data_IF_638311184432
#
_entry.id   IF_638311184432
#
_cell.length_a   1.000
_cell.length_b   1.000
_cell.length_c   1.000
_cell.angle_alpha   90.00
_cell.angle_beta   90.00
_cell.angle_gamma   90.00
#
_symmetry.space_group_name_H-M   'P 1'
#
loop_
_entity.id
_entity.type
_entity.pdbx_description
1 polymer ?
#
# COMPACT_ATOMS: atom_id res chain seq x y z
N UNK A 1 -18.40 47.55 52.80
CA UNK A 1 -17.77 47.77 51.99
C UNK A 1 -17.58 46.66 50.39
N UNK A 2 -18.56 47.13 49.94
CA UNK A 2 -18.68 46.13 48.85
C UNK A 2 -18.32 46.29 47.58
N UNK A 3 -16.69 45.81 46.97
CA UNK A 3 -16.39 46.15 45.41
C UNK A 3 -17.08 45.67 44.51
N UNK A 4 -17.77 46.39 43.83
CA UNK A 4 -18.12 45.29 42.54
C UNK A 4 -17.15 45.54 41.44
N UNK A 5 -16.53 44.69 40.89
CA UNK A 5 -15.95 44.65 39.79
C UNK A 5 -16.98 44.34 38.29
N UNK A 6 -16.49 45.43 37.20
CA UNK A 6 -17.21 45.13 36.38
C UNK A 6 -16.79 44.12 35.43
N UNK A 7 -17.67 43.61 35.02
CA UNK A 7 -17.75 42.32 33.54
C UNK A 7 -17.34 43.26 32.37
N UNK A 8 -16.25 43.23 32.16
CA UNK A 8 -16.04 43.38 30.28
C UNK A 8 -14.96 42.57 30.29
N UNK A 9 -15.21 41.15 29.53
CA UNK A 9 -14.09 41.14 28.28
C UNK A 9 -14.96 39.45 27.73
N UNK A 10 -16.41 39.81 27.67
CA UNK A 10 -16.79 38.94 26.17
C UNK A 10 -16.15 39.42 24.98
N UNK A 11 -15.05 39.24 24.08
CA UNK A 11 -15.05 39.33 22.56
C UNK A 11 -14.64 38.03 21.96
N UNK A 12 -15.23 37.60 20.91
CA UNK A 12 -15.40 36.10 20.56
C UNK A 12 -13.74 35.96 19.43
N UNK A 13 -13.12 35.60 19.58
CA UNK A 13 -11.90 34.75 18.78
C UNK A 13 -12.61 33.78 17.46
N UNK A 14 -13.24 34.81 16.74
CA UNK A 14 -14.01 33.98 15.48
C UNK A 14 -14.00 35.08 14.18
N UNK A 15 -12.70 35.22 13.92
CA UNK A 15 -12.25 35.84 12.45
C UNK A 15 -11.02 35.69 11.79
N UNK A 16 -9.82 35.54 12.81
CA UNK A 16 -8.81 35.69 11.90
C UNK A 16 -8.29 33.85 11.78
N UNK A 17 -8.93 33.36 11.11
CA UNK A 17 -8.72 31.78 10.96
C UNK A 17 -8.75 31.47 8.96
N UNK A 18 -9.73 32.21 8.67
CA UNK A 18 -10.30 31.94 7.21
C UNK A 18 -9.83 32.61 6.24
N UNK A 19 -8.54 33.47 6.66
CA UNK A 19 -7.40 34.12 5.78
C UNK A 19 -6.16 33.29 5.11
N UNK A 20 -5.76 32.05 5.97
CA UNK A 20 -4.84 31.29 5.68
C UNK A 20 -5.23 30.24 4.52
N UNK A 21 -6.13 30.02 3.91
CA UNK A 21 -6.19 28.97 3.15
C UNK A 21 -6.67 29.29 1.82
N UNK A 22 -5.98 30.52 1.16
CA UNK A 22 -6.46 31.34 -0.02
C UNK A 22 -4.88 30.98 -0.94
N UNK A 23 -3.45 31.05 0.05
CA UNK A 23 -2.23 31.97 -0.69
C UNK A 23 -1.37 30.17 -1.13
N UNK A 24 -1.82 29.31 -0.51
CA UNK A 24 -1.03 27.91 -0.73
C UNK A 24 -1.61 27.14 -2.14
N UNK A 25 -2.42 27.48 -2.32
CA UNK A 25 -2.76 27.08 -3.81
C UNK A 25 -2.43 27.48 -4.87
N UNK A 26 -1.81 28.78 -5.18
CA UNK A 26 -1.00 29.54 -6.36
C UNK A 26 0.57 28.81 -6.47
N UNK A 27 0.84 28.25 -4.97
CA UNK A 27 2.46 28.14 -5.20
C UNK A 27 2.61 26.48 -5.93
N UNK A 28 1.62 25.20 -5.88
CA UNK A 28 1.78 24.22 -6.47
C UNK A 28 1.73 24.25 -7.83
N UNK A 29 1.04 25.14 -8.40
CA UNK A 29 0.40 25.08 -10.17
C UNK A 29 1.90 25.44 -10.54
N UNK A 30 2.82 26.27 -10.18
CA UNK A 30 4.13 26.99 -10.90
C UNK A 30 5.06 26.22 -11.16
N UNK A 31 5.66 24.72 -10.18
CA UNK A 31 6.17 23.81 -10.81
C UNK A 31 6.59 22.83 -11.44
N UNK A 32 4.97 22.44 -11.81
CA UNK A 32 5.01 21.48 -13.35
C UNK A 32 5.27 21.55 -13.98
N UNK A 33 5.68 22.92 -14.42
CA UNK A 33 6.67 23.20 -15.70
C UNK A 33 8.04 23.51 -16.16
N UNK A 34 8.51 22.04 -16.16
CA UNK A 34 9.97 22.55 -16.58
C UNK A 34 10.92 20.70 -16.18
N UNK A 35 10.60 19.74 -16.63
CA UNK A 35 11.40 18.95 -17.37
C UNK A 35 11.09 17.70 -18.17
N UNK A 36 10.79 18.02 -19.74
CA UNK A 36 10.41 16.91 -20.62
C UNK A 36 11.53 16.67 -21.05
N UNK A 37 12.46 15.59 -21.07
CA UNK A 37 13.57 14.85 -21.39
C UNK A 37 12.66 14.66 -22.65
N UNK A 38 13.30 14.93 -23.44
CA UNK A 38 13.00 15.07 -25.18
C UNK A 38 14.12 13.25 -25.29
N UNK A 39 13.40 12.21 -24.92
CA UNK A 39 14.38 11.10 -25.18
C UNK A 39 14.33 10.30 -26.84
N UNK A 40 15.03 10.99 -27.20
CA UNK A 40 15.01 10.39 -29.05
C UNK A 40 14.57 8.77 -29.13
N UNK A 41 13.62 8.85 -30.17
CA UNK A 41 13.78 7.21 -30.67
C UNK A 41 15.19 6.82 -31.54
N UNK A 42 15.43 5.96 -31.24
CA UNK A 42 16.07 5.11 -31.21
C UNK A 42 15.88 3.88 -32.28
N UNK A 43 15.38 3.21 -33.14
CA UNK A 43 15.00 2.17 -33.79
C UNK A 43 16.14 0.82 -33.68
N UNK A 44 16.14 0.52 -32.94
CA UNK A 44 17.19 -0.79 -33.11
C UNK A 44 16.53 -2.26 -33.37
N UNK A 45 16.20 -2.29 -34.82
CA UNK A 45 16.54 -3.97 -35.37
C UNK A 45 17.98 -4.30 -35.34
N UNK A 46 17.07 -5.74 -34.46
CA UNK A 46 18.01 -7.15 -34.75
C UNK A 46 17.55 -8.01 -34.12
N UNK A 47 17.44 -9.16 -34.80
CA UNK A 47 17.57 -10.13 -35.54
C UNK A 47 17.56 -11.19 -34.79
N UNK A 48 16.80 -12.24 -34.61
CA UNK A 48 16.55 -13.63 -34.92
C UNK A 48 17.51 -14.18 -33.45
N UNK A 49 16.30 -15.44 -32.32
CA UNK A 49 16.74 -16.37 -32.01
C UNK A 49 15.72 -17.21 -31.52
N UNK A 50 14.75 -17.74 -32.00
CA UNK A 50 13.98 -18.39 -31.49
C UNK A 50 14.29 -19.53 -30.88
N UNK A 51 14.68 -20.14 -29.90
CA UNK A 51 15.26 -21.78 -29.43
C UNK A 51 13.71 -21.86 -29.26
N UNK A 52 13.52 -22.50 -30.13
CA UNK A 52 12.33 -23.75 -29.88
C UNK A 52 12.74 -24.83 -28.36
N UNK A 53 11.61 -24.83 -27.48
CA UNK A 53 11.38 -25.90 -26.53
C UNK A 53 10.64 -27.14 -27.31
N UNK A 54 10.92 -27.79 -27.42
CA UNK A 54 10.29 -29.16 -27.62
C UNK A 54 9.76 -29.32 -26.61
N UNK A 55 8.44 -29.85 -26.48
CA UNK A 55 7.55 -30.52 -25.42
C UNK A 55 6.46 -31.35 -26.30
N UNK A 56 7.25 -32.93 -26.47
CA UNK A 56 6.62 -33.55 -27.40
C UNK A 56 5.40 -34.37 -26.42
N UNK A 57 4.38 -34.43 -26.47
CA UNK A 57 2.98 -34.61 -26.01
C UNK A 57 2.17 -35.44 -26.95
N UNK A 58 2.10 -36.50 -27.64
CA UNK A 58 1.23 -37.21 -29.27
C UNK A 58 -0.19 -37.59 -28.12
N UNK A 59 -1.10 -36.61 -28.39
CA UNK A 59 -2.56 -36.93 -28.26
C UNK A 59 -3.18 -35.88 -29.16
N UNK A 60 -4.04 -36.72 -30.04
CA UNK A 60 -4.62 -36.72 -31.46
C UNK A 60 -5.96 -36.33 -30.87
N UNK A 61 -6.13 -35.27 -30.36
CA UNK A 61 -7.88 -34.33 -30.22
C UNK A 61 -7.46 -32.70 -30.33
N UNK A 62 -8.55 -32.08 -30.61
CA UNK A 62 -8.13 -30.76 -30.77
C UNK A 62 -8.32 -29.93 -29.43
N UNK A 63 -7.35 -30.10 -28.85
CA UNK A 63 -6.86 -29.33 -27.37
C UNK A 63 -6.95 -28.14 -27.65
N UNK A 64 -8.23 -27.24 -27.91
CA UNK A 64 -8.21 -25.82 -27.57
C UNK A 64 -7.36 -25.78 -26.21
N UNK A 65 -5.96 -24.99 -26.60
CA UNK A 65 -5.32 -24.47 -25.82
C UNK A 65 -5.41 -23.60 -24.66
N UNK A 66 -6.21 -23.61 -23.66
CA UNK A 66 -6.77 -22.29 -23.01
C UNK A 66 -6.00 -21.60 -22.72
N UNK A 67 -6.37 -20.48 -22.32
CA UNK A 67 -5.62 -18.95 -21.97
C UNK A 67 -4.90 -19.30 -21.23
N UNK A 68 -3.63 -19.27 -20.79
CA UNK A 68 -2.82 -19.45 -19.82
C UNK A 68 -2.76 -18.39 -18.39
N UNK A 69 -3.39 -18.40 -17.84
CA UNK A 69 -3.71 -17.88 -16.02
C UNK A 69 -2.68 -18.12 -15.55
N UNK A 70 -2.68 -16.68 -14.62
CA UNK A 70 -1.75 -16.95 -13.17
C UNK A 70 -2.44 -16.67 -12.05
N UNK A 71 -3.04 -17.28 -11.33
CA UNK A 71 -3.56 -16.95 -10.03
C UNK A 71 -2.93 -16.98 -8.75
N UNK A 72 -3.41 -15.84 -8.01
CA UNK A 72 -2.79 -15.43 -6.70
C UNK A 72 -4.35 -16.21 -5.47
N UNK A 73 -3.46 -17.12 -5.02
CA UNK A 73 -4.80 -17.26 -4.09
C UNK A 73 -5.08 -16.56 -2.25
N UNK A 74 -4.27 -15.65 -2.52
CA UNK A 74 -4.24 -15.05 -1.01
C UNK A 74 -3.00 -14.07 -1.13
N UNK A 75 -3.03 -12.36 -0.64
CA UNK A 75 -2.15 -11.76 -0.58
C UNK A 75 -0.29 -11.98 0.09
N UNK A 76 0.31 -11.58 -0.87
CA UNK A 76 1.45 -11.91 -0.53
C UNK A 76 2.26 -11.50 0.54
N UNK A 77 1.07 -10.25 1.49
CA UNK A 77 2.09 -10.36 2.82
C UNK A 77 0.90 -9.80 3.47
N UNK A 78 0.44 -10.30 4.20
CA UNK A 78 -0.29 -10.23 5.78
C UNK A 78 -0.06 -9.94 7.22
N UNK A 79 -0.90 -9.28 7.65
CA UNK A 79 -0.65 -8.42 8.70
C UNK A 79 -0.99 -9.38 9.69
N UNK A 80 -1.10 -10.27 10.09
CA UNK A 80 -1.60 -11.74 10.90
C UNK A 80 -2.19 -11.25 12.35
N UNK A 81 -1.58 -10.66 13.44
CA UNK A 81 -1.51 -9.53 14.38
C UNK A 81 -1.34 -8.46 14.40
N UNK A 82 -2.11 -7.68 14.98
CA UNK A 82 -1.17 -6.19 15.57
C UNK A 82 -1.75 -6.14 17.51
N UNK A 83 -0.62 -5.86 18.16
CA UNK A 83 -1.25 -5.51 19.64
C UNK A 83 -0.38 -4.84 20.22
N UNK A 84 -0.65 -3.94 21.49
CA UNK A 84 0.31 -3.52 22.31
C UNK A 84 1.25 -4.68 22.58
N UNK A 85 2.43 -3.28 22.52
CA UNK A 85 4.07 -3.96 22.75
C UNK A 85 3.69 -4.28 24.45
N UNK A 86 3.38 -3.93 25.20
CA UNK A 86 3.28 -3.62 26.66
C UNK A 86 2.04 -4.52 27.43
N UNK A 87 1.43 -4.42 26.61
CA UNK A 87 0.42 -4.95 27.60
C UNK A 87 -0.22 -6.30 26.50
N UNK A 88 0.20 -6.61 25.46
CA UNK A 88 -0.14 -7.50 24.78
C UNK A 88 -1.65 -7.28 24.34
N UNK A 89 -2.54 -6.00 24.44
CA UNK A 89 -3.90 -6.09 24.00
C UNK A 89 -4.05 -6.12 22.60
N UNK A 90 -4.79 -6.83 21.74
CA UNK A 90 -5.14 -6.99 20.64
C UNK A 90 -5.32 -5.29 19.94
N UNK A 91 -5.11 -5.02 18.63
CA UNK A 91 -5.61 -3.95 17.83
C UNK A 91 -5.62 -4.28 17.07
N UNK A 92 -7.67 -4.22 16.78
CA UNK A 92 -8.22 -4.78 15.69
C UNK A 92 -7.95 -4.25 14.61
N UNK A 93 -7.77 -2.67 14.58
CA UNK A 93 -7.54 -1.75 13.31
C UNK A 93 -6.33 -0.78 13.50
N UNK A 94 -5.86 -0.94 12.21
CA UNK A 94 -4.65 0.08 11.87
C UNK A 94 -4.66 1.05 10.84
N UNK A 95 -4.62 1.80 10.66
CA UNK A 95 -4.04 2.87 9.85
C UNK A 95 -2.56 2.36 9.25
N UNK A 96 -2.46 2.07 7.83
CA UNK A 96 -1.12 2.09 7.01
C UNK A 96 -1.10 3.08 5.96
N UNK A 97 0.44 3.64 6.61
CA UNK A 97 0.67 4.90 5.51
C UNK A 97 1.74 4.78 4.93
N UNK A 98 2.52 5.99 4.12
CA UNK A 98 4.07 5.94 3.19
C UNK A 98 3.95 4.27 3.17
N UNK A 99 3.58 3.71 2.41
CA UNK A 99 4.38 2.17 1.97
C UNK A 99 4.94 2.25 0.92
N UNK A 100 5.46 1.84 0.40
CA UNK A 100 7.06 1.40 -0.37
C UNK A 100 6.99 -0.34 -0.46
N UNK A 101 7.35 -0.37 -1.66
CA UNK A 101 7.64 -1.72 -2.35
C UNK A 101 9.43 -1.61 -2.99
N UNK A 102 10.40 -2.10 -2.35
CA UNK A 102 11.70 -2.08 -2.91
C UNK A 102 11.85 -0.79 -2.79
N UNK A 103 11.62 0.26 -2.04
CA UNK A 103 12.48 1.93 -1.66
C UNK A 103 11.34 2.99 -2.77
N UNK A 104 10.64 2.34 -3.55
CA UNK A 104 9.57 3.29 -4.44
C UNK A 104 8.25 2.88 -3.60
N UNK A 105 7.61 4.51 -3.83
CA UNK A 105 6.19 4.39 -3.39
C UNK A 105 5.53 3.64 -3.78
N UNK A 106 4.56 3.07 -2.99
CA UNK A 106 3.65 1.84 -3.16
C UNK A 106 2.14 2.78 -3.95
N UNK A 107 1.28 2.29 -4.68
CA UNK A 107 0.16 2.78 -5.07
C UNK A 107 -1.00 2.02 -4.03
N UNK A 108 -1.66 2.98 -3.67
CA UNK A 108 -2.58 2.35 -2.43
C UNK A 108 -3.82 2.66 -3.62
N UNK A 109 -4.02 3.52 -4.83
CA UNK A 109 -5.30 3.63 -5.27
C UNK A 109 -5.73 2.20 -5.98
N UNK A 110 -5.02 1.65 -6.45
CA UNK A 110 -5.72 0.03 -6.94
C UNK A 110 -5.55 -0.65 -6.02
N UNK A 111 -6.22 -1.64 -4.98
CA UNK A 111 -5.94 -2.80 -4.42
C UNK A 111 -5.79 -3.59 -5.18
N UNK A 112 -5.02 -4.74 -5.20
CA UNK A 112 -5.04 -6.08 -5.52
C UNK A 112 -6.59 -6.98 -5.36
N UNK A 113 -6.95 -7.58 -6.58
CA UNK A 113 -8.23 -8.69 -6.27
C UNK A 113 -8.00 -9.56 -5.15
N UNK A 114 -6.86 -9.88 -4.46
CA UNK A 114 -6.63 -11.09 -3.66
C UNK A 114 -6.67 -10.01 -2.19
N UNK A 115 -6.99 -8.41 -2.21
CA UNK A 115 -6.46 -7.73 -0.80
C UNK A 115 -8.01 -8.16 0.46
N UNK A 116 -7.10 -8.09 1.61
CA UNK A 116 -8.43 -9.38 2.50
C UNK A 116 -8.96 -7.59 3.37
N UNK A 117 -9.58 -7.69 3.97
CA UNK A 117 -10.05 -7.06 5.36
C UNK A 117 -9.27 -5.05 5.37
N UNK A 118 -8.96 -4.72 3.83
CA UNK A 118 -8.32 -2.97 3.85
C UNK A 118 -9.20 -2.64 3.20
N UNK A 119 -9.18 -1.10 3.09
CA UNK A 119 -10.20 0.12 2.84
C UNK A 119 -9.03 0.89 2.36
N UNK A 120 -9.27 1.47 1.38
CA UNK A 120 -8.68 2.91 1.06
C UNK A 120 -8.88 4.03 1.51
N UNK A 121 -8.33 4.87 2.25
CA UNK A 121 -8.75 5.89 3.28
C UNK A 121 -7.57 7.04 2.47
N UNK A 122 -8.01 8.24 2.69
CA UNK A 122 -7.34 9.58 2.55
C UNK A 122 -5.87 9.34 3.16
N UNK A 123 -4.94 8.57 1.97
CA UNK A 123 -3.19 9.10 2.45
C UNK A 123 -3.05 7.66 2.95
N UNK A 124 -3.87 6.49 2.76
CA UNK A 124 -3.10 4.84 2.95
C UNK A 124 -4.20 3.82 2.98
N UNK A 125 -4.09 2.57 3.56
CA UNK A 125 -4.90 1.72 3.86
C UNK A 125 -5.46 2.01 5.26
N UNK A 126 -6.77 1.97 5.27
CA UNK A 126 -7.12 1.09 7.07
C UNK A 126 -7.41 -0.43 6.66
N UNK A 127 -6.92 -0.64 7.83
CA UNK A 127 -6.65 -2.36 7.83
C UNK A 127 -7.11 -3.14 9.14
N UNK A 128 -8.31 -3.75 9.01
CA UNK A 128 -8.76 -4.85 10.36
C UNK A 128 -8.33 -6.09 10.05
N UNK A 129 -7.65 -5.91 11.25
CA UNK A 129 -6.75 -7.60 11.29
C UNK A 129 -7.53 -8.63 11.57
N UNK A 130 -6.92 -9.96 10.81
CA UNK A 130 -5.70 -9.74 10.05
C UNK A 130 -6.32 -9.22 8.62
N UNK A 131 -5.46 -8.35 8.18
CA UNK A 131 -5.64 -8.20 6.63
C UNK A 131 -4.20 -8.38 5.70
N UNK A 132 -4.29 -7.81 4.67
CA UNK A 132 -3.22 -8.07 3.39
C UNK A 132 -4.10 -7.09 1.95
N UNK A 133 -2.73 -6.67 1.23
CA UNK A 133 -3.03 -5.77 0.25
C UNK A 133 -2.57 -5.67 -1.06
N UNK A 134 -1.49 -6.61 -0.93
CA UNK A 134 -0.59 -7.05 -2.61
C UNK A 134 -0.23 -8.35 -2.61
N UNK A 135 -0.18 -8.25 -3.84
CA UNK A 135 0.29 -9.72 -4.82
C UNK A 135 1.69 -9.25 -5.39
N UNK A 136 2.14 -8.37 -5.13
CA UNK A 136 3.64 -8.18 -5.65
C UNK A 136 4.69 -8.81 -4.36
N UNK A 137 5.73 -9.36 -4.86
CA UNK A 137 6.58 -10.01 -3.46
C UNK A 137 7.85 -8.94 -4.07
N UNK A 138 8.52 -8.84 -2.59
CA UNK A 138 9.78 -7.92 -2.56
C UNK A 138 9.96 -7.11 -1.26
N UNK A 139 10.09 -6.42 -1.24
CA UNK A 139 10.52 -5.35 0.22
C UNK A 139 9.71 -4.42 0.54
N UNK A 140 8.60 -4.54 1.55
CA UNK A 140 7.63 -3.48 1.76
C UNK A 140 8.16 -2.86 2.88
N UNK A 141 7.99 -1.72 3.12
CA UNK A 141 7.84 -0.81 4.01
C UNK A 141 7.20 0.33 4.15
N UNK A 142 6.42 0.24 5.65
CA UNK A 142 5.24 1.21 5.65
C UNK A 142 5.48 1.42 6.77
N UNK A 143 4.34 2.89 7.73
CA UNK A 143 3.83 3.51 8.83
C UNK A 143 2.48 2.75 9.14
N UNK A 144 2.71 1.89 10.50
CA UNK A 144 1.62 1.29 10.81
C UNK A 144 1.55 2.20 12.37
N UNK A 145 -0.20 2.84 12.12
CA UNK A 145 -0.64 3.83 13.80
C UNK A 145 -1.80 3.09 14.25
N UNK A 146 -2.14 3.18 15.06
CA UNK A 146 -3.40 3.22 15.77
C UNK A 146 -3.77 3.75 16.37
N UNK A 147 -5.26 4.05 17.00
CA UNK A 147 -5.48 5.14 17.83
C UNK A 147 -5.34 4.98 19.36
N UNK A 148 -4.34 6.34 20.39
CA UNK A 148 -4.00 5.86 21.22
C UNK A 148 -2.50 5.75 21.11
N UNK A 149 -1.92 5.32 19.62
CA UNK A 149 -0.57 4.71 19.62
C UNK A 149 0.36 5.54 18.82
N UNK A 150 1.61 5.10 19.14
CA UNK A 150 2.50 6.14 18.25
C UNK A 150 2.95 5.43 17.10
N UNK A 151 3.01 5.77 15.51
CA UNK A 151 3.17 5.65 14.50
C UNK A 151 4.76 5.09 14.44
N UNK A 152 4.23 3.96 14.13
CA UNK A 152 5.97 2.77 13.85
C UNK A 152 6.19 2.47 12.18
N UNK A 153 7.15 2.57 12.23
CA UNK A 153 7.66 2.14 10.26
C UNK A 153 8.22 0.20 10.80
N UNK A 154 7.84 -0.30 9.76
CA UNK A 154 7.56 -1.64 9.55
C UNK A 154 7.90 -2.09 8.30
N UNK A 155 8.89 -2.79 8.50
CA UNK A 155 9.77 -3.32 6.92
C UNK A 155 9.09 -4.84 6.94
N UNK A 156 8.77 -5.71 6.10
CA UNK A 156 8.76 -6.98 5.76
C UNK A 156 8.99 -7.10 4.49
N UNK A 157 9.61 -8.35 4.24
CA UNK A 157 9.99 -8.84 2.54
C UNK A 157 8.67 -9.73 2.27
N UNK A 158 7.85 -9.00 1.48
CA UNK A 158 6.67 -10.35 1.06
C UNK A 158 7.42 -11.10 0.27
N UNK A 159 6.85 -12.41 0.31
CA UNK A 159 6.90 -13.81 -0.52
C UNK A 159 5.63 -14.68 -0.57
N UNK A 160 5.38 -15.40 -1.66
CA UNK A 160 5.01 -16.69 -1.23
C UNK A 160 6.01 -18.31 -0.52
N UNK A 161 5.10 -18.84 -0.55
CA UNK A 161 5.49 -20.14 0.17
C UNK A 161 5.38 -21.44 -1.20
N UNK A 162 4.86 -21.22 -1.91
CA UNK A 162 4.51 -22.37 -2.42
C UNK A 162 4.36 -21.20 -4.34
N UNK A 163 4.78 -22.16 -5.30
CA UNK A 163 4.62 -22.01 -6.80
C UNK A 163 3.82 -22.96 -7.45
N UNK A 164 3.10 -22.96 -7.76
CA UNK A 164 2.51 -23.94 -9.03
C UNK A 164 3.15 -23.33 -10.33
N UNK A 165 3.91 -24.29 -10.89
CA UNK A 165 4.03 -23.48 -12.45
C UNK A 165 3.31 -24.51 -13.68
N UNK A 166 3.34 -23.89 -14.91
CA UNK A 166 2.75 -24.61 -15.86
C UNK A 166 1.65 -23.85 -15.82
N UNK A 167 0.96 -24.21 -17.37
CA UNK A 167 -0.72 -23.21 -17.65
C UNK A 167 -1.69 -23.95 -17.56
N UNK A 168 -2.45 -23.51 -16.08
CA UNK A 168 -2.52 -22.24 -15.36
C UNK A 168 -1.28 -22.37 -14.24
N UNK A 169 -0.99 -21.67 -13.71
CA UNK A 169 0.24 -21.34 -12.35
C UNK A 169 -0.20 -20.30 -11.41
N UNK A 170 -0.28 -20.98 -10.33
CA UNK A 170 -0.48 -20.49 -9.33
C UNK A 170 0.64 -19.65 -7.98
N UNK A 171 0.46 -18.74 -7.10
CA UNK A 171 0.90 -18.63 -5.98
C UNK A 171 0.26 -18.59 -4.51
N UNK A 172 0.95 -18.93 -4.01
CA UNK A 172 -0.06 -19.46 -2.51
C UNK A 172 1.11 -19.16 -1.47
N UNK A 173 0.54 -18.47 0.39
CA UNK A 173 1.30 -18.92 1.57
C UNK A 173 1.80 -17.68 1.34
N UNK A 174 1.24 -16.84 1.29
CA UNK A 174 1.53 -15.10 1.21
C UNK A 174 2.51 -15.14 2.95
N UNK A 175 3.40 -14.22 2.98
CA UNK A 175 4.41 -14.29 4.18
C UNK A 175 3.16 -13.27 5.10
N UNK A 176 3.16 -14.13 6.17
CA UNK A 176 2.43 -13.40 7.45
C UNK A 176 3.29 -12.77 8.24
N UNK A 177 2.94 -11.29 9.06
CA UNK A 177 3.59 -10.73 10.16
C UNK A 177 2.72 -10.56 11.14
N UNK A 178 3.64 -10.29 12.24
CA UNK A 178 2.59 -9.15 13.39
C UNK A 178 3.55 -7.80 13.66
N UNK A 179 2.37 -7.01 13.98
CA UNK A 179 2.58 -5.86 14.14
C UNK A 179 2.63 -5.30 15.41
N UNK A 180 3.74 -4.80 16.36
CA UNK A 180 3.57 -4.64 17.78
C UNK A 180 4.06 -2.39 17.57
N UNK A 181 2.88 -1.94 18.31
CA UNK A 181 2.96 -0.50 18.43
C UNK A 181 3.01 -0.58 20.22
N UNK A 182 3.37 0.75 20.99
CA UNK A 182 3.61 1.49 21.74
C UNK A 182 2.67 2.67 21.89
N UNK A 183 2.28 3.00 23.12
CA UNK A 183 1.59 4.22 23.47
C UNK A 183 3.29 5.19 23.15
N UNK A 184 2.72 6.44 23.34
CA UNK A 184 3.76 7.35 23.79
C UNK A 184 3.96 7.52 24.86
#
# INVERSE_FOLDING_TARGET
MRRIVPDEQRRPHRTLQREAAIEFQLWAYRMYRLRTPRILFTSLLLAGGVTACGGGGSGDGPETAGPCVHSYGEPSLIIESAQDATTTTALPMLTLSSIQLDGAPFDTSVLAKEAKNVKIVAGGLECTVPCGFSTKQGGFTFTASAAGYAAKQVGATAAYASSTGGCPSSQTGGKRIAVMLSRP
#
